data_IF_953306055004
#
_entry.id   IF_953306055004
#
_cell.length_a   1.000
_cell.length_b   1.000
_cell.length_c   1.000
_cell.angle_alpha   90.00
_cell.angle_beta   90.00
_cell.angle_gamma   90.00
#
_symmetry.space_group_name_H-M   'P 1'
#
loop_
_entity.id
_entity.type
_entity.pdbx_description
1 polymer ?
#
# COMPACT_ATOMS: atom_id res chain seq x y z
N UNK A 1 16.90 25.40 7.85
CA UNK A 1 17.49 24.00 7.71
C UNK A 1 17.17 22.96 8.40
N UNK A 2 16.96 21.71 7.84
CA UNK A 2 16.13 20.67 9.22
C UNK A 2 17.62 19.58 8.93
N UNK A 3 17.95 19.50 10.02
CA UNK A 3 19.17 18.27 10.31
C UNK A 3 19.09 17.28 11.13
N UNK A 4 19.16 16.46 11.01
CA UNK A 4 19.25 15.09 11.76
C UNK A 4 18.08 14.65 11.73
N UNK A 5 17.21 13.63 12.69
CA UNK A 5 15.75 13.11 12.53
C UNK A 5 15.03 14.06 12.97
N UNK A 6 14.52 13.82 11.30
CA UNK A 6 12.96 14.55 11.06
C UNK A 6 11.99 13.67 10.58
N UNK A 7 10.78 14.71 9.97
CA UNK A 7 9.81 13.90 9.53
C UNK A 7 9.12 15.16 8.45
N UNK A 8 8.69 14.82 7.00
CA UNK A 8 7.84 16.06 6.24
C UNK A 8 7.00 14.68 5.39
N UNK A 9 5.96 15.46 5.13
CA UNK A 9 4.69 15.48 4.61
C UNK A 9 4.36 16.21 2.81
N UNK A 10 4.47 15.27 1.94
CA UNK A 10 4.30 15.54 0.62
C UNK A 10 3.05 16.23 0.54
N UNK A 11 2.68 17.08 -0.37
CA UNK A 11 1.03 17.06 -1.15
C UNK A 11 0.87 16.02 -1.60
N UNK A 12 1.10 14.83 -2.04
CA UNK A 12 0.64 13.52 -2.43
C UNK A 12 -0.08 12.85 -1.07
N UNK A 13 0.27 13.20 0.17
CA UNK A 13 -0.07 12.58 1.35
C UNK A 13 1.58 11.69 1.74
N UNK A 14 2.20 11.55 1.43
CA UNK A 14 3.29 10.36 1.10
C UNK A 14 4.30 10.70 2.67
N UNK A 15 4.61 10.61 4.22
CA UNK A 15 5.60 10.81 4.59
C UNK A 15 6.73 10.28 4.71
N UNK A 16 7.57 11.58 4.22
CA UNK A 16 9.26 11.19 4.61
C UNK A 16 9.61 11.15 6.04
N UNK A 17 10.61 9.89 6.31
CA UNK A 17 10.76 9.98 7.91
C UNK A 17 12.46 9.47 7.40
N UNK A 18 13.11 10.25 8.34
CA UNK A 18 14.51 9.41 8.87
C UNK A 18 15.56 10.51 9.10
N UNK A 19 16.96 10.58 8.58
CA UNK A 19 17.64 11.81 9.14
C UNK A 19 17.65 12.88 7.47
N UNK A 20 17.55 14.08 8.09
CA UNK A 20 17.55 15.06 6.82
C UNK A 20 19.08 16.00 6.86
N UNK A 21 19.52 16.47 5.65
CA UNK A 21 20.83 16.97 5.73
C UNK A 21 20.14 17.86 4.06
N UNK A 22 20.39 19.34 5.20
CA UNK A 22 19.62 20.68 4.10
C UNK A 22 18.54 20.35 3.64
N UNK A 23 17.52 19.81 4.75
CA UNK A 23 16.53 19.55 4.25
C UNK A 23 15.68 18.58 3.18
N UNK A 24 16.98 17.56 2.54
CA UNK A 24 17.14 16.26 2.05
C UNK A 24 17.29 15.42 2.44
N UNK A 25 16.43 13.70 2.11
CA UNK A 25 16.69 13.05 3.12
C UNK A 25 18.60 12.36 2.52
N UNK A 26 19.08 11.72 3.88
CA UNK A 26 19.94 11.53 3.61
C UNK A 26 20.30 10.08 4.72
N UNK A 27 21.09 8.95 4.41
CA UNK A 27 21.46 7.87 5.08
C UNK A 27 19.82 6.94 5.06
N UNK A 28 19.56 6.06 6.32
CA UNK A 28 18.16 5.31 6.45
C UNK A 28 17.27 6.26 6.69
N UNK A 29 16.08 6.03 5.35
CA UNK A 29 15.02 6.75 5.75
C UNK A 29 13.94 5.70 4.90
N UNK A 30 12.58 6.08 5.99
CA UNK A 30 11.37 5.32 5.49
C UNK A 30 10.44 6.61 4.75
N UNK A 31 9.57 5.69 3.37
CA UNK A 31 8.44 6.21 3.07
C UNK A 31 7.24 6.09 3.74
N UNK A 32 6.16 6.52 3.98
CA UNK A 32 5.11 5.81 4.24
C UNK A 32 3.91 6.46 3.49
N UNK A 33 3.30 5.78 2.44
CA UNK A 33 2.57 6.12 1.71
C UNK A 33 1.32 6.10 2.00
N UNK A 34 0.44 6.92 1.23
CA UNK A 34 -1.25 7.46 1.69
C UNK A 34 -2.09 5.70 2.16
N UNK A 35 -1.66 4.77 1.42
CA UNK A 35 -2.68 3.33 1.35
C UNK A 35 -1.81 2.46 2.25
N UNK A 36 -0.74 3.28 2.99
CA UNK A 36 -0.14 2.33 4.25
C UNK A 36 0.92 1.67 3.74
N UNK A 37 0.93 1.13 3.02
CA UNK A 37 2.58 0.67 2.33
C UNK A 37 3.86 1.38 2.64
N UNK A 38 5.06 0.94 3.23
CA UNK A 38 5.97 1.48 3.57
C UNK A 38 7.23 1.08 2.41
N UNK A 39 8.18 2.01 2.22
CA UNK A 39 9.36 1.86 1.58
C UNK A 39 10.40 2.71 2.04
N UNK A 40 11.45 1.48 2.87
CA UNK A 40 12.14 1.79 3.51
C UNK A 40 13.99 1.86 2.23
N UNK A 41 14.72 2.65 2.29
CA UNK A 41 15.88 2.32 1.74
C UNK A 41 17.06 3.43 2.52
N UNK A 42 18.57 3.46 1.72
CA UNK A 42 19.16 4.43 2.16
C UNK A 42 19.16 5.63 1.18
N UNK A 43 19.14 6.65 1.48
CA UNK A 43 19.01 7.95 0.59
C UNK A 43 20.33 9.05 0.21
N UNK A 44 20.60 9.33 -0.72
CA UNK A 44 21.97 10.29 -0.86
C UNK A 44 21.52 11.63 -1.10
N UNK A 45 21.38 12.51 -0.42
CA UNK A 45 20.94 14.03 -1.01
C UNK A 45 19.42 14.26 -1.96
N UNK A 46 18.44 13.37 -0.90
CA UNK A 46 16.83 13.14 -1.38
C UNK A 46 16.71 12.32 -2.32
N UNK A 47 18.09 11.71 -3.30
CA UNK A 47 17.75 10.46 -4.44
C UNK A 47 17.86 9.45 -3.27
N UNK A 48 17.04 8.06 -3.94
CA UNK A 48 17.33 6.90 -3.47
C UNK A 48 18.62 5.89 -3.62
N UNK A 49 19.92 5.87 -3.05
CA UNK A 49 20.84 4.60 -3.46
C UNK A 49 20.42 3.82 -4.06
N UNK A 50 20.10 3.14 -5.34
CA UNK A 50 20.38 1.88 -6.03
C UNK A 50 20.89 0.78 -5.34
N UNK A 51 19.52 -0.29 -4.84
CA UNK A 51 20.23 -1.55 -4.65
C UNK A 51 19.62 -1.68 -3.16
N UNK A 52 19.11 -0.78 -2.11
CA UNK A 52 18.84 -0.82 -0.78
C UNK A 52 17.39 -0.93 -0.53
N UNK A 53 16.35 -1.02 -1.56
CA UNK A 53 14.43 -0.72 -1.41
C UNK A 53 14.35 -1.88 -0.79
N UNK A 54 13.50 -1.67 0.34
CA UNK A 54 12.24 -2.69 0.84
C UNK A 54 11.30 -1.94 0.93
N UNK A 55 10.42 -2.79 0.43
CA UNK A 55 9.17 -2.48 -0.13
C UNK A 55 7.91 -3.36 1.07
N UNK A 56 7.10 -2.62 1.91
CA UNK A 56 6.14 -3.57 2.30
C UNK A 56 5.40 -2.81 2.51
N UNK A 57 3.95 -3.59 2.27
CA UNK A 57 2.96 -3.45 1.68
C UNK A 57 1.82 -3.47 3.85
N UNK A 58 0.64 -2.58 2.92
CA UNK A 58 -0.02 -2.14 4.14
C UNK A 58 -0.63 -3.15 4.98
N UNK A 59 -0.82 -4.63 4.54
CA UNK A 59 -0.94 -5.84 5.35
C UNK A 59 0.37 -6.22 5.83
N UNK A 60 1.27 -5.86 5.59
CA UNK A 60 2.65 -6.05 6.57
C UNK A 60 3.85 -6.63 5.74
N UNK A 61 3.10 -7.56 4.84
CA UNK A 61 3.75 -8.35 3.35
C UNK A 61 5.39 -7.57 3.23
N UNK A 62 6.81 -8.33 2.99
CA UNK A 62 7.26 -7.49 2.73
C UNK A 62 7.41 -8.30 0.94
N UNK A 63 7.76 -7.45 0.41
CA UNK A 63 8.07 -7.52 -1.09
C UNK A 63 9.22 -8.12 -1.46
N UNK A 64 9.56 -9.26 -2.44
CA UNK A 64 10.47 -10.15 -2.72
C UNK A 64 10.45 -10.21 -4.23
N UNK A 65 11.51 -9.83 -4.53
CA UNK A 65 12.10 -10.16 -6.11
C UNK A 65 12.23 -11.66 -6.43
N UNK A 66 12.60 -12.09 -5.21
CA UNK A 66 12.75 -14.05 -5.63
C UNK A 66 12.25 -14.73 -4.38
N UNK A 67 11.67 -15.74 -4.90
CA UNK A 67 11.22 -16.84 -3.67
C UNK A 67 9.73 -16.03 -3.21
N UNK A 68 8.80 -15.43 -4.26
CA UNK A 68 7.77 -15.16 -4.27
C UNK A 68 7.14 -16.08 -3.76
N UNK A 69 6.08 -16.31 -3.02
CA UNK A 69 5.30 -17.04 -2.65
C UNK A 69 3.62 -16.59 -2.49
N UNK A 70 3.39 -15.24 -2.05
CA UNK A 70 1.86 -14.62 -1.62
C UNK A 70 1.07 -14.71 -2.74
N UNK A 71 -0.08 -15.82 -3.07
CA UNK A 71 -1.06 -15.86 -4.06
C UNK A 71 -0.50 -16.32 -4.99
N UNK A 72 0.57 -17.33 -4.99
CA UNK A 72 0.77 -18.11 -6.25
C UNK A 72 -0.30 -19.15 -6.40
N UNK A 73 0.29 -20.32 -7.41
CA UNK A 73 -0.26 -20.96 -8.32
C UNK A 73 -0.46 -22.16 -7.37
N UNK A 74 0.10 -22.63 -6.05
CA UNK A 74 -0.24 -23.50 -5.50
C UNK A 74 -0.49 -22.57 -3.58
N UNK A 75 0.14 -21.66 -3.32
CA UNK A 75 -1.11 -20.93 -2.06
C UNK A 75 -1.44 -19.66 -2.72
N UNK A 76 -2.97 -19.66 -2.35
CA UNK A 76 -3.95 -18.79 -2.64
C UNK A 76 -3.80 -17.91 -1.62
N UNK A 77 -3.53 -17.88 -0.51
CA UNK A 77 -3.99 -17.56 1.02
C UNK A 77 -3.57 -15.98 0.37
N UNK A 78 -4.20 -15.45 1.46
CA UNK A 78 -3.66 -14.06 1.74
C UNK A 78 -2.67 -14.05 2.61
N UNK A 79 -2.15 -12.80 3.03
CA UNK A 79 -0.73 -12.48 4.11
C UNK A 79 -1.33 -12.27 5.67
N UNK A 80 -2.64 -12.07 5.95
CA UNK A 80 -3.77 -12.22 6.69
C UNK A 80 -3.88 -13.74 7.00
N UNK A 81 -4.17 -14.76 6.11
CA UNK A 81 -4.23 -16.34 6.18
C UNK A 81 -2.90 -16.68 6.35
N UNK A 82 -1.98 -16.33 5.71
CA UNK A 82 -0.64 -17.08 6.28
C UNK A 82 0.01 -16.86 8.18
N UNK A 83 -0.82 -15.57 8.24
CA UNK A 83 -0.09 -15.01 9.52
C UNK A 83 -1.23 -15.91 10.47
N UNK A 84 -2.78 -15.62 10.06
CA UNK A 84 -3.25 -15.79 11.25
C UNK A 84 -3.93 -17.34 10.90
N UNK A 85 -4.12 -17.83 10.12
CA UNK A 85 -4.56 -19.19 9.46
C UNK A 85 -6.08 -19.17 8.97
N UNK A 86 -6.13 -20.54 8.24
CA UNK A 86 -7.97 -19.57 6.90
C UNK A 86 -8.78 -19.90 8.34
N UNK A 87 -9.85 -19.16 7.91
CA UNK A 87 -11.27 -19.36 8.24
C UNK A 87 -12.00 -20.28 7.82
N UNK A 88 -12.87 -20.85 8.73
CA UNK A 88 -13.94 -22.23 8.74
C UNK A 88 -14.73 -21.71 6.88
N UNK A 89 -15.48 -22.86 6.78
CA UNK A 89 -16.22 -22.45 5.22
C UNK A 89 -17.17 -21.72 5.55
N UNK A 90 -18.03 -20.94 4.82
CA UNK A 90 -18.62 -19.82 4.67
C UNK A 90 -18.12 -18.71 5.04
N UNK A 91 -17.18 -18.38 6.33
CA UNK A 91 -16.57 -16.98 6.58
C UNK A 91 -15.08 -16.68 6.34
N UNK A 92 -14.70 -17.74 4.81
CA UNK A 92 -13.30 -17.75 3.86
C UNK A 92 -13.09 -15.80 3.83
N UNK A 93 -12.18 -15.66 3.90
CA UNK A 93 -11.81 -14.36 3.42
C UNK A 93 -11.59 -14.05 2.12
N UNK A 94 -12.25 -13.04 1.71
CA UNK A 94 -12.15 -13.07 0.16
C UNK A 94 -11.61 -11.81 -0.26
N UNK A 95 -11.16 -10.83 0.80
CA UNK A 95 -10.19 -9.89 -0.23
C UNK A 95 -9.35 -9.89 1.09
N UNK A 96 -8.17 -9.04 1.04
CA UNK A 96 -6.72 -9.06 2.16
C UNK A 96 -7.47 -7.72 2.75
N UNK A 97 -8.85 -7.18 2.55
CA UNK A 97 -9.59 -6.61 3.30
C UNK A 97 -10.36 -7.43 4.64
N UNK A 98 -10.61 -7.38 5.33
CA UNK A 98 -11.49 -8.36 6.50
C UNK A 98 -11.82 -7.36 7.43
N UNK A 99 -13.36 -7.46 7.54
CA UNK A 99 -13.91 -7.86 6.45
C UNK A 99 -14.11 -6.63 5.43
N UNK A 100 -14.56 -7.45 4.35
CA UNK A 100 -14.50 -6.97 2.72
C UNK A 100 -15.21 -5.86 2.68
N UNK A 101 -14.77 -4.52 2.14
CA UNK A 101 -15.09 -3.39 1.82
C UNK A 101 -17.33 -3.57 1.64
N UNK A 102 -17.87 -2.73 1.60
CA UNK A 102 -19.21 -2.73 0.94
C UNK A 102 -19.45 -2.34 -0.16
N UNK A 103 -19.54 -2.82 -0.96
CA UNK A 103 -19.54 -2.45 -2.17
C UNK A 103 -21.32 -2.16 -2.07
N UNK A 104 -21.19 -0.96 -3.09
CA UNK A 104 -22.58 -0.60 -3.57
C UNK A 104 -23.48 -0.88 -4.09
N UNK A 105 -24.77 -1.18 -3.89
CA UNK A 105 -25.68 -2.47 -4.97
C UNK A 105 -25.43 -1.77 -6.36
N UNK A 106 -24.87 -3.13 -7.55
CA UNK A 106 -24.98 -2.88 -9.18
C UNK A 106 -23.54 -2.27 -9.08
N UNK A 107 -22.83 -1.84 -8.19
CA UNK A 107 -21.44 -1.71 -8.60
C UNK A 107 -19.71 -2.36 -8.16
N UNK A 108 -19.09 -2.56 -8.95
CA UNK A 108 -17.85 -3.66 -8.71
C UNK A 108 -16.72 -3.18 -8.09
N UNK A 109 -15.93 -3.25 -7.03
CA UNK A 109 -14.91 -2.43 -6.71
C UNK A 109 -13.69 -2.47 -7.50
N UNK A 110 -12.90 -1.97 -7.98
CA UNK A 110 -11.78 -1.87 -8.91
C UNK A 110 -10.53 -1.73 -8.51
N UNK A 111 -10.22 -1.52 -7.24
CA UNK A 111 -8.83 -1.32 -6.24
C UNK A 111 -8.94 0.04 -6.03
N UNK A 112 -9.36 0.89 -6.79
CA UNK A 112 -9.43 2.95 -6.97
C UNK A 112 -10.40 3.28 -6.07
N UNK A 113 -11.65 2.34 -6.42
CA UNK A 113 -12.92 3.04 -6.23
C UNK A 113 -13.92 2.16 -6.34
N UNK A 114 -15.16 2.63 -6.42
CA UNK A 114 -16.58 1.88 -7.38
C UNK A 114 -16.67 2.29 -8.55
N UNK A 115 -16.47 0.91 -9.48
CA UNK A 115 -17.26 1.60 -10.88
C UNK A 115 -18.91 1.26 -10.85
N UNK A 116 -19.50 1.65 -11.56
CA UNK A 116 -21.05 1.87 -11.95
C UNK A 116 -21.08 1.65 -13.10
N UNK A 117 -21.99 0.59 -13.79
CA UNK A 117 -21.64 0.04 -15.24
C UNK A 117 -22.57 1.53 -16.04
N UNK A 118 -23.51 1.54 -15.11
CA UNK A 118 -24.77 2.31 -16.00
C UNK A 118 -24.82 3.71 -15.87
N UNK A 119 -23.46 4.30 -15.17
CA UNK A 119 -23.14 5.75 -15.17
C UNK A 119 -21.65 5.39 -16.15
N UNK A 120 -21.40 4.32 -16.03
CA UNK A 120 -19.74 4.05 -16.24
C UNK A 120 -18.75 4.89 -15.54
N UNK A 121 -18.94 5.82 -14.54
CA UNK A 121 -18.18 6.28 -13.51
C UNK A 121 -17.74 5.84 -12.48
N UNK A 122 -16.48 5.87 -11.99
CA UNK A 122 -15.81 5.16 -10.93
C UNK A 122 -15.63 6.24 -9.75
N UNK A 123 -16.08 5.84 -8.93
CA UNK A 123 -16.21 7.07 -7.76
C UNK A 123 -14.89 6.15 -6.46
N UNK A 124 -14.12 7.05 -5.69
CA UNK A 124 -13.53 6.85 -4.70
C UNK A 124 -14.00 5.98 -3.82
N UNK A 125 -13.43 5.21 -2.51
CA UNK A 125 -14.09 4.66 -1.63
C UNK A 125 -15.07 5.77 -0.28
N UNK A 126 -14.63 6.85 -1.08
CA UNK A 126 -15.78 8.07 -0.04
C UNK A 126 -16.70 8.37 -0.87
N UNK A 127 -17.56 7.70 -2.20
CA UNK A 127 -18.24 8.39 -2.95
C UNK A 127 -18.06 9.43 -3.55
N UNK A 128 -16.45 9.99 -3.97
CA UNK A 128 -16.16 11.10 -4.56
C UNK A 128 -16.10 10.57 -6.00
N UNK A 129 -16.45 11.53 -6.84
CA UNK A 129 -15.77 11.02 -8.31
C UNK A 129 -13.99 11.12 -8.90
N UNK A 130 -13.62 10.01 -9.37
CA UNK A 130 -12.83 9.37 -9.49
C UNK A 130 -12.26 10.04 -11.03
N UNK A 131 -12.93 8.85 -11.79
CA UNK A 131 -12.68 9.22 -13.42
C UNK A 131 -14.24 8.35 -14.02
N UNK A 132 -14.07 8.54 -15.10
CA UNK A 132 -14.99 7.52 -16.02
C UNK A 132 -14.18 6.30 -15.94
N UNK A 133 -15.15 4.98 -16.85
CA UNK A 133 -14.31 3.99 -17.35
C UNK A 133 -14.19 3.69 -18.69
#
# INVERSE_FOLDING_TARGET
RMEGPGSYTLPTGTECRGALRDGLLEGEAELRLPGGARFRGRWRRGELEASEGKYTFADGLEYKDKKWHYCDGYDRRFYTEICSGLKPAGISQLTNLDPPRKIPEGCYDCGDGFYNPETRVIVDYKLRFLRNA
#
